data_IF_230425823088
#
_entry.id   IF_230425823088
#
_cell.length_a   1.000
_cell.length_b   1.000
_cell.length_c   1.000
_cell.angle_alpha   90.00
_cell.angle_beta   90.00
_cell.angle_gamma   90.00
#
_symmetry.space_group_name_H-M   'P 1'
#
loop_
_entity.id
_entity.type
_entity.pdbx_description
1 polymer ?
#
# COMPACT_ATOMS: atom_id res chain seq x y z
N UNK A 1 -29.69 3.70 -28.94
CA UNK A 1 -28.50 4.38 -27.93
C UNK A 1 -27.63 2.98 -27.12
N UNK A 2 -26.52 2.98 -28.11
CA UNK A 2 -25.19 2.30 -27.71
C UNK A 2 -24.52 2.67 -25.94
N UNK A 3 -25.03 1.58 -25.15
CA UNK A 3 -24.23 1.96 -23.64
C UNK A 3 -22.52 1.70 -24.20
N UNK A 4 -22.19 2.84 -23.88
CA UNK A 4 -21.09 3.18 -23.79
C UNK A 4 -20.09 2.39 -22.65
N UNK A 5 -19.96 1.47 -22.59
CA UNK A 5 -18.84 0.75 -22.09
C UNK A 5 -18.36 1.47 -20.53
N UNK A 6 -18.56 1.59 -19.60
CA UNK A 6 -18.23 2.33 -18.22
C UNK A 6 -16.42 2.04 -18.10
N UNK A 7 -15.90 2.95 -18.37
CA UNK A 7 -14.28 2.80 -18.36
C UNK A 7 -14.21 2.14 -16.77
N UNK A 8 -13.65 0.88 -17.30
CA UNK A 8 -13.16 0.04 -15.82
C UNK A 8 -11.71 0.63 -15.59
N UNK A 9 -11.63 1.25 -14.78
CA UNK A 9 -10.34 1.64 -14.10
C UNK A 9 -9.41 0.54 -12.75
N UNK A 10 -8.61 0.40 -13.12
CA UNK A 10 -7.49 -0.34 -12.01
C UNK A 10 -7.22 0.58 -11.23
N UNK A 11 -6.95 2.03 -11.08
CA UNK A 11 -5.87 2.87 -10.27
C UNK A 11 -5.03 1.92 -9.66
N UNK A 12 -4.12 1.86 -10.73
CA UNK A 12 -2.76 1.16 -10.50
C UNK A 12 -1.68 1.74 -11.54
N UNK A 13 -0.44 1.29 -10.74
CA UNK A 13 0.80 2.23 -11.31
C UNK A 13 1.75 0.80 -11.57
N UNK A 14 2.57 1.20 -12.84
CA UNK A 14 3.38 0.13 -13.28
C UNK A 14 4.11 -0.21 -11.83
N UNK A 15 4.92 -1.17 -11.59
CA UNK A 15 5.65 -1.44 -10.40
C UNK A 15 4.80 -2.19 -9.54
N UNK A 16 3.69 -1.79 -9.18
CA UNK A 16 2.72 -2.85 -7.76
C UNK A 16 3.06 -4.13 -8.21
N UNK A 17 2.89 -5.18 -7.01
CA UNK A 17 3.25 -6.37 -6.82
C UNK A 17 1.76 -6.85 -6.79
N UNK A 18 1.53 -7.92 -7.66
CA UNK A 18 0.51 -8.37 -7.93
C UNK A 18 0.19 -10.21 -7.52
N UNK A 19 -0.77 -10.73 -6.67
CA UNK A 19 -0.96 -11.67 -6.81
C UNK A 19 -1.91 -12.51 -7.58
N UNK A 20 -1.42 -13.64 -8.26
CA UNK A 20 -2.03 -14.29 -9.36
C UNK A 20 -2.14 -15.79 -9.16
N UNK A 21 -3.08 -16.45 -8.90
CA UNK A 21 -3.89 -17.26 -8.37
C UNK A 21 -4.91 -17.52 -9.67
N UNK A 22 -3.84 -19.46 -9.79
CA UNK A 22 -4.42 -20.03 -10.93
C UNK A 22 -5.42 -21.05 -10.79
N UNK A 23 -6.73 -20.73 -11.65
CA UNK A 23 -7.55 -21.69 -11.13
C UNK A 23 -7.25 -23.31 -11.53
N UNK A 24 -7.75 -24.02 -10.62
CA UNK A 24 -7.01 -25.55 -10.21
C UNK A 24 -5.83 -25.96 -9.52
N UNK A 25 -4.83 -24.92 -9.40
CA UNK A 25 -3.60 -24.77 -9.27
C UNK A 25 -3.72 -24.34 -7.47
N UNK A 26 -2.90 -25.16 -6.51
CA UNK A 26 -2.99 -24.92 -5.19
C UNK A 26 -1.63 -23.47 -5.10
N UNK A 27 -2.31 -23.07 -4.58
CA UNK A 27 -1.03 -21.27 -4.40
C UNK A 27 -1.45 -20.07 -5.26
N UNK A 28 -0.61 -19.30 -5.01
CA UNK A 28 -0.72 -17.91 -5.47
C UNK A 28 0.82 -17.56 -6.10
N UNK A 29 1.12 -17.15 -6.92
CA UNK A 29 2.22 -16.41 -7.51
C UNK A 29 2.34 -14.86 -7.42
N UNK A 30 3.50 -14.45 -7.55
CA UNK A 30 3.70 -13.01 -7.56
C UNK A 30 4.33 -12.49 -8.67
N UNK A 31 3.41 -11.44 -9.11
CA UNK A 31 4.02 -11.00 -10.27
C UNK A 31 3.77 -9.28 -10.09
N UNK A 32 4.08 -8.56 -11.04
CA UNK A 32 4.52 -7.06 -11.56
C UNK A 32 3.85 -6.39 -12.61
N UNK A 33 3.04 -5.30 -11.95
CA UNK A 33 2.30 -4.79 -13.23
C UNK A 33 3.64 -4.08 -14.12
N UNK A 34 4.01 -4.43 -15.35
CA UNK A 34 4.47 -3.77 -16.04
C UNK A 34 3.96 -2.30 -16.78
N UNK A 35 2.65 -2.59 -17.75
CA UNK A 35 1.98 -1.68 -18.30
C UNK A 35 0.70 -2.38 -18.59
N UNK A 36 -0.18 -1.84 -19.24
CA UNK A 36 -1.71 -2.15 -19.98
C UNK A 36 -1.93 -1.51 -21.15
N UNK A 37 -2.90 -1.61 -22.42
CA UNK A 37 -3.62 -0.88 -22.70
C UNK A 37 -5.17 -1.32 -22.66
N UNK A 38 -5.74 -0.07 -21.92
CA UNK A 38 -7.17 -0.04 -21.51
C UNK A 38 -8.38 -0.77 -22.33
N UNK A 39 -8.92 -2.20 -21.17
CA UNK A 39 -9.90 -2.37 -22.53
C UNK A 39 -9.77 -3.93 -23.54
N UNK A 40 -8.04 -4.09 -23.40
CA UNK A 40 -7.13 -4.54 -23.83
C UNK A 40 -6.41 -5.95 -23.65
N UNK A 41 -5.48 -5.82 -22.81
CA UNK A 41 -4.44 -5.82 -22.07
C UNK A 41 -3.69 -5.40 -21.11
N UNK A 42 -3.43 -6.39 -20.04
CA UNK A 42 -2.65 -5.84 -19.06
C UNK A 42 -0.67 -7.00 -19.68
N UNK A 43 0.02 -6.45 -19.14
CA UNK A 43 1.25 -6.92 -19.26
C UNK A 43 1.97 -6.96 -17.52
N UNK A 44 2.40 -8.44 -17.42
CA UNK A 44 2.91 -8.00 -15.66
C UNK A 44 4.21 -9.10 -16.18
N UNK A 45 4.99 -9.07 -15.41
CA UNK A 45 6.31 -9.53 -14.95
C UNK A 45 6.27 -10.74 -14.17
N UNK A 46 6.14 -11.65 -14.33
CA UNK A 46 6.41 -12.56 -13.45
C UNK A 46 7.21 -13.54 -13.25
N UNK A 47 7.91 -14.26 -12.17
CA UNK A 47 8.82 -16.02 -12.18
C UNK A 47 7.95 -16.91 -12.89
N UNK A 48 8.99 -17.85 -12.74
CA UNK A 48 8.20 -19.21 -13.61
C UNK A 48 6.83 -19.60 -12.58
N UNK A 49 5.94 -20.15 -12.91
CA UNK A 49 4.38 -20.53 -12.95
C UNK A 49 4.66 -21.44 -13.55
N UNK A 50 4.54 -22.51 -12.46
CA UNK A 50 4.26 -24.41 -13.01
C UNK A 50 3.18 -23.91 -13.46
N UNK A 51 3.02 -25.04 -14.36
CA UNK A 51 1.25 -25.09 -15.09
C UNK A 51 0.82 -23.81 -15.80
N UNK A 52 1.33 -22.79 -15.82
CA UNK A 52 0.89 -21.16 -16.12
C UNK A 52 0.97 -21.20 -17.62
N UNK A 53 1.91 -22.00 -18.89
CA UNK A 53 1.81 -22.38 -19.97
C UNK A 53 0.36 -23.19 -20.50
N UNK A 54 -0.42 -24.10 -19.74
CA UNK A 54 -0.80 -24.93 -19.82
C UNK A 54 -2.38 -24.36 -19.78
N UNK A 55 -2.49 -22.68 -19.46
CA UNK A 55 -3.38 -22.07 -18.94
C UNK A 55 -4.02 -21.45 -19.75
N UNK A 56 -3.28 -21.20 -21.40
CA UNK A 56 -3.14 -20.52 -22.65
C UNK A 56 -4.35 -20.78 -22.98
N UNK A 57 -5.53 -19.39 -23.56
CA UNK A 57 -6.76 -19.64 -23.86
C UNK A 57 -8.00 -19.38 -23.20
N UNK A 58 -8.76 -19.18 -23.44
CA UNK A 58 -10.19 -18.16 -22.96
C UNK A 58 -10.51 -19.14 -21.98
N UNK A 59 -10.38 -20.07 -21.72
CA UNK A 59 -11.35 -21.31 -20.64
C UNK A 59 -10.57 -21.03 -19.44
N UNK A 60 -9.61 -20.66 -19.44
CA UNK A 60 -8.58 -20.41 -18.18
C UNK A 60 -8.71 -19.46 -17.54
N UNK A 61 -9.06 -19.04 -16.25
CA UNK A 61 -9.31 -17.78 -15.54
C UNK A 61 -8.36 -17.68 -14.40
N UNK A 62 -7.78 -16.67 -14.34
CA UNK A 62 -6.63 -16.12 -13.48
C UNK A 62 -6.92 -15.32 -12.60
N UNK A 63 -7.12 -15.39 -11.35
CA UNK A 63 -7.54 -13.99 -10.63
C UNK A 63 -6.63 -13.29 -9.66
N UNK A 64 -6.33 -12.19 -9.75
CA UNK A 64 -5.67 -11.24 -10.03
C UNK A 64 -5.77 -10.33 -8.87
N UNK A 65 -4.82 -10.20 -7.95
CA UNK A 65 -5.44 -9.82 -6.51
C UNK A 65 -4.24 -8.65 -6.11
N UNK A 66 -4.86 -7.49 -5.57
CA UNK A 66 -3.46 -6.33 -5.19
C UNK A 66 -4.04 -5.17 -4.37
N UNK A 67 -2.78 -5.16 -3.78
CA UNK A 67 -2.96 -3.64 -2.99
C UNK A 67 -2.94 -2.31 -3.34
N UNK A 68 -3.18 -1.72 -3.66
CA UNK A 68 -2.80 0.03 -4.04
C UNK A 68 -4.06 0.92 -3.29
N UNK A 69 -2.89 2.25 -2.78
CA UNK A 69 -3.06 2.68 -1.49
C UNK A 69 -4.68 3.09 -0.29
N UNK A 70 -4.45 1.05 0.30
CA UNK A 70 -5.34 0.97 0.73
C UNK A 70 -6.70 0.21 0.63
N UNK A 71 -7.10 0.28 -0.87
CA UNK A 71 -7.32 -0.25 -1.49
C UNK A 71 -7.28 -2.30 -1.90
N UNK A 72 -8.25 -2.77 -2.22
CA UNK A 72 -8.11 -3.92 -2.35
C UNK A 72 -8.70 -4.14 -3.37
N UNK A 73 -7.91 -4.71 -4.04
CA UNK A 73 -8.65 -5.04 -6.00
C UNK A 73 -8.47 -6.30 -6.30
N UNK A 74 -9.54 -7.08 -6.66
CA UNK A 74 -9.77 -8.36 -7.08
C UNK A 74 -10.54 -8.65 -8.46
N UNK A 75 -9.91 -9.22 -9.48
CA UNK A 75 -10.67 -9.38 -10.78
C UNK A 75 -10.47 -10.73 -11.26
N UNK A 76 -11.11 -11.52 -12.36
CA UNK A 76 -10.85 -12.02 -13.61
C UNK A 76 -10.13 -11.66 -14.50
N UNK A 77 -9.27 -12.77 -15.13
CA UNK A 77 -8.47 -12.28 -16.31
C UNK A 77 -8.22 -14.06 -16.66
N UNK A 78 -7.83 -13.77 -18.59
CA UNK A 78 -7.37 -15.03 -19.25
C UNK A 78 -5.71 -14.79 -19.66
N UNK A 79 -4.87 -15.73 -19.74
CA UNK A 79 -3.85 -15.63 -20.27
C UNK A 79 -3.66 -15.42 -21.93
N UNK A 80 -3.71 -14.26 -22.26
CA UNK A 80 -3.45 -14.59 -23.92
C UNK A 80 -1.56 -14.69 -24.26
N UNK A 81 -0.99 -14.47 -23.68
CA UNK A 81 0.46 -14.57 -23.87
C UNK A 81 1.79 -15.01 -22.98
N UNK A 82 2.58 -15.71 -23.68
CA UNK A 82 4.10 -15.32 -22.60
C UNK A 82 5.32 -15.06 -23.38
N UNK A 83 6.11 -14.03 -23.12
CA UNK A 83 7.20 -14.29 -23.17
C UNK A 83 8.42 -14.21 -22.41
N UNK A 84 9.32 -15.11 -22.86
CA UNK A 84 10.69 -15.64 -22.15
C UNK A 84 11.71 -14.72 -21.96
N UNK A 85 11.98 -14.12 -23.44
CA UNK A 85 13.08 -13.11 -23.26
C UNK A 85 12.54 -11.81 -24.20
N UNK A 86 13.26 -10.89 -23.73
CA UNK A 86 14.30 -10.94 -22.87
C UNK A 86 14.34 -10.66 -21.47
N UNK A 87 13.20 -10.98 -21.07
CA UNK A 87 12.23 -10.79 -19.35
C UNK A 87 11.37 -11.55 -19.57
N UNK A 88 10.82 -12.66 -18.85
CA UNK A 88 9.51 -12.88 -18.45
C UNK A 88 8.56 -12.12 -18.58
N UNK A 89 7.76 -11.84 -19.52
CA UNK A 89 6.29 -11.08 -19.28
C UNK A 89 5.54 -12.11 -19.44
N UNK A 90 4.23 -11.85 -18.95
CA UNK A 90 2.71 -12.70 -19.25
C UNK A 90 1.69 -11.40 -19.89
N UNK A 91 0.97 -11.97 -20.93
CA UNK A 91 0.03 -10.75 -21.02
C UNK A 91 -1.36 -11.63 -20.71
N UNK A 92 -2.10 -10.59 -20.39
CA UNK A 92 -3.46 -10.91 -19.68
C UNK A 92 -4.80 -10.20 -20.61
N UNK A 93 -5.83 -10.90 -20.35
CA UNK A 93 -6.86 -9.77 -21.17
C UNK A 93 -7.35 -8.79 -20.17
N UNK A 94 -8.01 -7.59 -20.58
CA UNK A 94 -8.34 -6.72 -19.87
C UNK A 94 -9.25 -6.88 -19.08
N UNK A 95 -9.81 -6.75 -17.47
CA UNK A 95 -10.63 -7.32 -17.06
C UNK A 95 -12.03 -6.90 -17.33
N UNK A 96 -13.63 -7.52 -17.13
CA UNK A 96 -14.61 -7.36 -17.74
C UNK A 96 -15.56 -6.59 -15.88
N UNK A 97 -14.69 -7.47 -14.90
CA UNK A 97 -15.42 -6.52 -13.82
C UNK A 97 -14.32 -6.53 -13.17
N UNK A 98 -14.13 -5.97 -11.71
CA UNK A 98 -13.50 -5.28 -10.69
C UNK A 98 -14.32 -5.61 -9.45
N UNK A 99 -13.80 -6.20 -8.48
CA UNK A 99 -13.92 -6.20 -7.07
C UNK A 99 -13.34 -5.23 -6.17
N UNK A 100 -13.82 -4.49 -5.28
CA UNK A 100 -12.68 -3.27 -5.15
C UNK A 100 -13.47 -3.24 -3.60
N UNK A 101 -12.33 -3.32 -2.70
CA UNK A 101 -13.05 -3.30 -1.26
C UNK A 101 -12.13 -2.24 -0.48
N UNK A 102 -12.66 -0.89 0.00
CA UNK A 102 -11.64 -0.43 0.87
C UNK A 102 -11.02 -0.88 2.16
N UNK A 103 -9.93 -1.18 2.56
CA UNK A 103 -9.66 -1.88 3.42
C UNK A 103 -9.54 -0.81 4.66
N UNK A 104 -9.33 0.50 4.71
CA UNK A 104 -9.42 1.44 5.80
C UNK A 104 -10.37 1.60 6.05
N UNK A 105 -10.68 1.62 7.21
CA UNK A 105 -12.03 2.36 8.07
C UNK A 105 -11.62 4.21 8.05
N UNK A 106 -10.77 4.64 8.07
CA UNK A 106 -10.04 6.08 8.14
C UNK A 106 -8.72 6.42 6.79
N UNK A 107 -9.48 7.38 6.04
CA UNK A 107 -8.18 7.85 5.23
C UNK A 107 -7.13 8.29 6.03
N UNK A 108 -5.94 8.00 5.20
CA UNK A 108 -4.72 8.55 5.60
C UNK A 108 -4.00 9.27 4.85
N UNK A 109 -3.52 10.93 5.61
CA UNK A 109 -3.12 11.81 4.89
C UNK A 109 -1.39 11.80 4.71
N UNK A 110 -1.13 12.23 3.77
CA UNK A 110 0.71 12.17 3.95
C UNK A 110 1.18 13.38 4.32
N UNK A 111 2.54 13.21 5.54
CA UNK A 111 2.58 13.94 6.05
C UNK A 111 4.26 13.62 6.11
N UNK A 112 4.66 14.51 6.81
CA UNK A 112 6.29 14.69 6.95
C UNK A 112 6.44 15.54 8.07
N UNK A 113 6.25 14.81 9.40
CA UNK A 113 6.38 15.46 10.58
C UNK A 113 7.52 14.70 11.51
N UNK A 114 8.73 15.05 11.72
CA UNK A 114 9.57 15.42 12.29
C UNK A 114 9.08 14.44 13.89
N UNK A 115 9.28 12.87 14.20
CA UNK A 115 9.43 12.54 15.51
C UNK A 115 9.88 12.00 15.89
N UNK A 116 10.11 11.25 17.24
CA UNK A 116 10.80 10.61 17.95
C UNK A 116 10.14 9.37 18.51
N UNK A 117 10.36 7.95 18.82
CA UNK A 117 9.66 6.92 18.63
C UNK A 117 10.38 6.35 19.77
N UNK A 118 9.68 5.84 21.27
CA UNK A 118 10.46 5.59 22.05
C UNK A 118 9.53 4.04 22.43
N UNK A 119 11.04 3.45 23.02
CA UNK A 119 10.20 1.48 23.19
C UNK A 119 11.23 1.67 24.67
N UNK A 120 10.41 1.01 25.46
CA UNK A 120 11.45 0.95 26.38
C UNK A 120 12.57 1.97 27.16
N UNK A 121 13.57 1.53 27.29
CA UNK A 121 14.77 3.00 27.85
C UNK A 121 15.03 3.64 26.41
N UNK A 122 14.89 3.14 25.03
CA UNK A 122 15.39 3.50 23.79
C UNK A 122 14.53 4.15 23.01
N UNK A 123 15.12 5.41 22.43
CA UNK A 123 14.62 6.41 21.63
C UNK A 123 15.41 6.38 20.26
N UNK A 124 14.40 6.93 19.59
CA UNK A 124 14.71 6.68 18.07
C UNK A 124 14.10 8.16 17.17
N UNK A 125 14.80 8.75 16.19
CA UNK A 125 14.57 9.36 15.97
C UNK A 125 14.42 9.80 14.70
N UNK A 126 13.01 10.20 13.77
CA UNK A 126 12.74 10.15 12.44
C UNK A 126 11.40 10.59 12.22
N UNK A 127 10.76 10.23 11.26
CA UNK A 127 9.69 11.17 9.92
C UNK A 127 8.39 9.90 10.20
N UNK A 128 7.33 10.87 10.85
CA UNK A 128 5.92 10.29 10.29
C UNK A 128 5.44 10.35 8.73
N UNK A 129 5.73 9.71 7.84
CA UNK A 129 4.98 9.57 6.21
C UNK A 129 3.44 9.86 6.37
N UNK A 130 2.72 9.01 6.86
CA UNK A 130 1.06 9.42 6.53
C UNK A 130 0.78 9.10 8.31
N UNK A 131 -0.66 9.54 8.49
CA UNK A 131 -1.49 9.88 9.63
C UNK A 131 -2.79 9.53 9.34
N UNK A 132 -3.58 8.88 9.82
CA UNK A 132 -5.21 8.92 10.47
C UNK A 132 -5.37 8.97 11.27
N UNK A 133 -6.29 8.91 12.08
CA UNK A 133 -6.86 9.27 13.44
C UNK A 133 -6.59 7.57 14.61
N UNK A 134 -6.51 6.62 13.51
CA UNK A 134 -5.86 4.96 14.50
C UNK A 134 -4.95 4.93 14.09
N UNK A 135 -3.51 5.88 13.34
CA UNK A 135 -2.56 5.28 13.28
C UNK A 135 -1.86 6.13 12.75
N UNK A 136 -0.17 5.79 12.19
CA UNK A 136 0.35 6.54 11.22
C UNK A 136 1.71 5.12 11.02
N UNK A 137 2.33 6.08 9.73
CA UNK A 137 3.37 5.47 9.31
C UNK A 137 5.12 6.04 9.87
N UNK A 138 5.72 5.60 10.42
CA UNK A 138 6.83 6.34 11.17
C UNK A 138 8.20 5.60 10.30
N UNK A 139 9.13 6.36 9.54
CA UNK A 139 10.17 5.86 9.22
C UNK A 139 11.73 6.49 10.00
N UNK A 140 12.15 5.48 11.00
CA UNK A 140 14.01 5.99 11.53
C UNK A 140 14.57 6.60 10.63
N UNK A 141 15.23 7.63 11.26
CA UNK A 141 16.47 8.01 10.62
C UNK A 141 17.39 7.34 10.24
N UNK A 142 17.92 7.24 8.94
CA UNK A 142 18.77 6.22 9.04
C UNK A 142 20.30 6.18 9.38
N UNK A 143 20.54 7.65 9.62
CA UNK A 143 21.87 7.72 9.85
C UNK A 143 22.12 8.04 11.41
N UNK A 144 20.79 7.11 12.23
CA UNK A 144 21.00 7.21 13.38
C UNK A 144 22.13 5.90 13.47
N UNK A 145 23.01 5.29 13.92
CA UNK A 145 23.92 3.95 13.41
C UNK A 145 23.32 3.57 15.00
N UNK A 146 22.09 3.10 15.42
CA UNK A 146 21.69 2.49 16.52
C UNK A 146 21.29 1.33 15.88
N UNK A 147 20.97 0.18 17.37
CA UNK A 147 20.81 -1.18 16.93
C UNK A 147 19.21 -1.16 16.32
N UNK A 148 18.64 -1.38 14.91
CA UNK A 148 17.56 -1.20 14.87
C UNK A 148 16.62 -3.03 15.36
N UNK A 149 17.66 -3.53 15.59
CA UNK A 149 17.38 -5.13 16.00
C UNK A 149 16.01 -5.39 16.96
N UNK A 150 15.68 -4.75 17.48
CA UNK A 150 14.71 -4.74 18.25
C UNK A 150 13.74 -4.54 18.75
N UNK A 151 12.73 -4.39 17.36
CA UNK A 151 11.59 -4.32 17.05
C UNK A 151 10.64 -5.39 16.29
N UNK A 152 9.68 -5.58 17.27
CA UNK A 152 8.84 -6.68 17.01
C UNK A 152 7.01 -6.01 16.88
N UNK A 153 6.18 -6.69 16.14
CA UNK A 153 4.91 -6.59 15.85
C UNK A 153 4.66 -7.01 17.32
N UNK A 154 3.34 -6.21 17.59
CA UNK A 154 2.73 -5.81 18.76
C UNK A 154 3.52 -5.67 19.89
N UNK A 155 4.64 -4.74 19.70
CA UNK A 155 5.61 -3.89 20.83
C UNK A 155 4.65 -2.59 21.03
N UNK A 156 4.50 -2.09 22.04
CA UNK A 156 3.18 -0.74 22.64
C UNK A 156 4.70 0.24 22.56
N UNK A 157 4.36 1.30 21.64
CA UNK A 157 5.46 2.29 21.76
C UNK A 157 4.90 4.02 21.58
N UNK A 158 5.86 4.65 22.39
CA UNK A 158 5.31 6.10 22.26
C UNK A 158 5.76 7.10 21.45
N UNK A 159 4.90 7.96 20.50
CA UNK A 159 5.82 8.54 19.55
C UNK A 159 5.31 9.96 20.05
N UNK A 160 6.08 10.90 20.17
CA UNK A 160 6.57 12.73 20.09
C UNK A 160 6.51 12.58 18.85
N UNK A 161 5.53 13.57 18.87
CA UNK A 161 5.94 14.91 17.43
C UNK A 161 5.05 16.20 17.68
N UNK A 162 5.22 16.77 16.89
CA UNK A 162 4.36 17.98 17.08
C UNK A 162 3.53 18.14 15.55
N UNK A 163 2.43 18.22 15.22
CA UNK A 163 1.47 18.15 14.08
C UNK A 163 0.91 19.95 14.02
N UNK A 164 1.81 20.18 12.51
CA UNK A 164 0.81 21.46 11.97
C UNK A 164 -0.27 22.13 12.61
N UNK A 165 -0.19 22.90 13.25
CA UNK A 165 -1.40 23.65 14.23
C UNK A 165 -1.72 23.17 15.27
N UNK A 166 -1.00 22.05 16.13
CA UNK A 166 -1.16 21.85 17.62
C UNK A 166 0.25 22.98 18.16
N UNK A 167 -0.44 23.54 19.53
CA UNK A 167 0.58 24.49 20.28
C UNK A 167 1.51 23.51 20.58
N UNK A 168 1.72 22.61 21.59
CA UNK A 168 2.50 21.72 22.23
C UNK A 168 2.67 20.12 21.39
N UNK A 169 3.89 19.75 21.49
CA UNK A 169 4.42 18.49 21.16
C UNK A 169 2.89 17.23 21.59
N UNK A 170 2.84 16.16 21.01
CA UNK A 170 1.73 15.13 21.25
C UNK A 170 2.73 14.01 21.82
N UNK A 171 2.26 13.46 22.28
CA UNK A 171 2.46 11.95 22.63
C UNK A 171 1.37 10.79 22.20
N UNK A 172 1.46 9.67 21.38
CA UNK A 172 1.08 9.33 20.65
C UNK A 172 1.43 7.69 21.20
N UNK A 173 0.27 7.23 21.93
CA UNK A 173 0.28 5.74 22.15
C UNK A 173 0.23 4.61 21.18
N UNK A 174 0.55 3.69 20.85
CA UNK A 174 0.59 2.36 19.84
C UNK A 174 1.09 1.60 19.76
N UNK A 175 0.77 0.39 18.95
CA UNK A 175 1.16 -0.36 18.37
C UNK A 175 1.58 -0.95 16.93
N UNK A 176 3.14 -1.36 17.10
CA UNK A 176 3.29 -1.88 15.94
C UNK A 176 2.44 -3.06 15.34
N UNK A 177 2.35 -2.59 14.15
CA UNK A 177 1.60 -3.29 13.52
C UNK A 177 1.93 -4.13 11.91
N UNK A 178 3.02 -3.38 11.73
CA UNK A 178 3.61 -3.59 10.54
C UNK A 178 4.94 -3.17 10.77
N UNK A 179 6.20 -4.04 10.07
CA UNK A 179 7.37 -3.62 10.29
C UNK A 179 8.01 -3.66 8.65
N UNK A 180 8.56 -3.32 7.87
CA UNK A 180 9.38 -2.83 6.80
C UNK A 180 10.55 -2.64 6.77
N UNK A 181 11.57 -3.33 6.71
CA UNK A 181 12.60 -2.88 6.21
C UNK A 181 12.90 -3.37 4.74
N UNK A 182 13.95 -2.32 4.47
CA UNK A 182 14.89 -1.75 3.28
C UNK A 182 15.92 -2.05 3.56
N UNK A 183 17.13 -2.13 2.39
CA UNK A 183 18.54 -2.14 2.42
C UNK A 183 19.14 -0.90 3.36
N UNK A 184 18.37 0.14 3.73
CA UNK A 184 18.52 1.43 4.60
C UNK A 184 17.22 2.29 5.25
N UNK A 185 16.44 1.51 4.98
CA UNK A 185 15.58 2.19 5.42
C UNK A 185 14.04 1.41 6.49
N UNK A 186 13.68 1.63 8.13
CA UNK A 186 13.11 0.88 8.69
C UNK A 186 11.61 1.78 8.90
N UNK A 187 10.69 1.28 8.18
CA UNK A 187 9.09 1.65 8.79
C UNK A 187 8.47 0.90 9.11
N UNK A 188 7.79 1.21 10.59
CA UNK A 188 7.08 1.14 11.19
C UNK A 188 5.75 1.69 11.33
N UNK A 189 4.41 1.10 10.56
CA UNK A 189 3.20 0.92 11.07
C UNK A 189 2.72 0.57 12.33
N UNK A 190 2.13 1.84 12.87
CA UNK A 190 1.88 2.30 14.33
C UNK A 190 0.63 2.43 14.13
N UNK A 191 -0.43 1.26 15.29
CA UNK A 191 -1.99 1.69 15.36
C UNK A 191 -1.73 2.54 16.57
N UNK A 192 -2.37 3.15 16.86
CA UNK A 192 -2.79 4.04 18.14
C UNK A 192 -3.61 3.55 18.61
N UNK A 193 -3.69 3.79 20.42
CA UNK A 193 -4.67 3.46 21.11
C UNK A 193 -4.73 4.88 22.29
N UNK A 194 -5.82 4.82 22.70
CA UNK A 194 -6.73 5.73 23.70
C UNK A 194 -6.38 7.47 23.79
N UNK A 195 -6.25 7.76 21.98
CA UNK A 195 -6.01 8.85 21.42
C UNK A 195 -7.25 9.69 21.83
N UNK A 196 -6.53 11.13 22.66
CA UNK A 196 -7.81 12.10 22.82
C UNK A 196 -8.17 12.71 21.82
N UNK A 197 -9.51 13.34 22.30
CA UNK A 197 -10.17 14.37 21.48
C UNK A 197 -9.34 15.04 20.64
N UNK A 198 -8.48 16.40 21.22
CA UNK A 198 -7.46 17.02 20.52
C UNK A 198 -6.61 16.69 19.89
N UNK A 199 -5.85 15.59 19.92
CA UNK A 199 -4.93 14.37 18.94
C UNK A 199 -6.39 14.89 17.70
N UNK A 200 -7.24 13.70 18.08
CA UNK A 200 -7.88 13.53 16.54
C UNK A 200 -8.66 14.65 16.12
N UNK A 201 -8.90 16.09 16.74
CA UNK A 201 -9.04 17.18 15.85
C UNK A 201 -7.83 17.70 14.98
N UNK A 202 -6.46 17.84 15.90
CA UNK A 202 -5.32 17.89 15.46
C UNK A 202 -5.14 17.46 13.86
N UNK A 203 -5.18 15.90 14.51
CA UNK A 203 -4.69 14.96 12.88
C UNK A 203 -6.05 15.39 12.00
N UNK A 204 -7.43 15.52 11.74
CA UNK A 204 -8.41 16.00 11.11
C UNK A 204 -8.53 17.42 10.46
N UNK A 205 -7.88 18.19 11.10
CA UNK A 205 -7.72 19.51 10.82
C UNK A 205 -6.94 19.90 9.67
N UNK A 206 -5.28 19.02 10.37
CA UNK A 206 -4.27 18.66 8.95
C UNK A 206 -4.82 17.99 8.09
N UNK A 207 -5.52 16.86 7.98
CA UNK A 207 -6.55 15.94 7.09
C UNK A 207 -6.66 17.03 5.81
N UNK A 208 -7.65 18.13 6.14
CA UNK A 208 -8.34 18.71 6.01
C UNK A 208 -7.56 19.92 5.59
N UNK A 209 -6.57 20.49 5.76
CA UNK A 209 -5.87 21.35 5.00
C UNK A 209 -5.31 20.66 3.69
N UNK A 210 -4.27 19.66 3.74
CA UNK A 210 -3.70 18.97 2.71
C UNK A 210 -4.39 18.82 1.72
N UNK A 211 -6.37 18.17 1.80
CA UNK A 211 -7.29 18.34 0.88
C UNK A 211 -7.20 19.18 0.17
N UNK A 212 -7.43 20.36 0.82
CA UNK A 212 -7.99 21.47 0.09
C UNK A 212 -6.23 22.38 -0.92
N UNK A 213 -5.48 21.68 -0.88
CA UNK A 213 -4.46 21.90 -1.45
C UNK A 213 -4.28 20.84 -2.54
N UNK A 214 -4.18 19.58 -2.40
CA UNK A 214 -4.38 18.47 -3.45
C UNK A 214 -5.64 18.41 -4.31
N UNK A 215 -6.87 19.07 -4.15
CA UNK A 215 -7.43 19.48 -5.38
C UNK A 215 -6.96 21.01 -6.06
N UNK A 216 -6.34 21.73 -5.65
CA UNK A 216 -6.27 22.53 -6.46
C UNK A 216 -4.79 22.28 -7.52
N UNK A 217 -3.76 21.36 -6.97
CA UNK A 217 -2.89 20.84 -7.81
C UNK A 217 -3.17 20.39 -8.57
N UNK A 218 -4.25 19.54 -9.05
CA UNK A 218 -5.14 18.69 -10.15
C UNK A 218 -5.81 19.23 -11.14
N UNK A 219 -5.68 20.46 -11.16
CA UNK A 219 -5.95 21.41 -12.75
C UNK A 219 -5.04 21.50 -12.79
#
# INVERSE_FOLDING_TARGET
MKNTPQELHLGIEPGVLLQLQLEGVRGSYKGTLVGMERGLYLIFRISQIPGLKAKLGKENQITVRYLYEGTAYGFRSTLLGITDKPFRLAFFSYPENIEIVNLRTQERVSCFFPAVLSLNESSWEGVILDVSPGGCSFVLDPTENRDTAGFNIGDVVLLSTQITGSSDPMILRGTIRNIRQREREVTLGTQFHGVEPPVIDAIMRYAESVRKFAATARK
#
